data_IF_602328579617
#
_entry.id   IF_602328579617
#
_cell.length_a   1.000
_cell.length_b   1.000
_cell.length_c   1.000
_cell.angle_alpha   90.00
_cell.angle_beta   90.00
_cell.angle_gamma   90.00
#
_symmetry.space_group_name_H-M   'P 1'
#
loop_
_entity.id
_entity.type
_entity.pdbx_description
1 polymer ?
#
# COMPACT_ATOMS: atom_id res chain seq x y z
N UNK A 1 52.48 6.48 -65.80
CA UNK A 1 52.04 7.15 -65.03
C UNK A 1 51.09 8.01 -64.18
N UNK A 2 50.09 7.22 -64.21
CA UNK A 2 49.11 8.71 -63.43
C UNK A 2 48.68 7.19 -62.37
N UNK A 3 48.86 7.78 -61.04
CA UNK A 3 48.11 7.10 -59.62
C UNK A 3 46.94 7.67 -59.55
N UNK A 4 45.56 6.76 -59.67
CA UNK A 4 44.67 7.46 -58.97
C UNK A 4 44.32 6.23 -57.83
N UNK A 5 44.43 6.95 -56.37
CA UNK A 5 43.98 6.43 -55.13
C UNK A 5 42.35 6.83 -54.73
N UNK A 6 41.76 5.31 -55.12
CA UNK A 6 40.21 5.49 -54.23
C UNK A 6 40.07 5.41 -52.80
N UNK A 7 39.61 6.32 -52.16
CA UNK A 7 39.68 5.93 -50.65
C UNK A 7 38.46 4.78 -50.74
N UNK A 8 39.43 3.97 -49.50
CA UNK A 8 38.86 3.53 -48.25
C UNK A 8 37.37 3.51 -47.99
N UNK A 9 36.90 2.36 -47.78
CA UNK A 9 35.62 1.88 -46.90
C UNK A 9 35.74 1.03 -46.26
N UNK A 10 36.15 0.60 -45.06
CA UNK A 10 35.84 -0.39 -43.93
C UNK A 10 34.66 0.31 -42.73
N UNK A 11 33.73 0.35 -42.50
CA UNK A 11 33.19 0.34 -41.82
C UNK A 11 31.67 0.05 -41.64
N UNK A 12 31.91 -1.70 -41.79
CA UNK A 12 30.77 -2.49 -41.19
C UNK A 12 31.23 -2.18 -39.69
N UNK A 13 30.49 -1.47 -39.14
CA UNK A 13 30.01 -1.21 -37.57
C UNK A 13 29.59 -1.77 -37.25
N UNK A 14 29.52 -3.10 -36.89
CA UNK A 14 28.35 -4.26 -36.38
C UNK A 14 28.98 -3.99 -34.75
N UNK A 15 27.48 -3.30 -34.22
CA UNK A 15 27.48 -4.11 -32.96
C UNK A 15 25.20 -3.63 -32.54
N UNK A 16 25.07 -4.05 -32.20
CA UNK A 16 24.25 -3.88 -30.89
C UNK A 16 23.60 -2.43 -30.69
N UNK A 17 22.71 -1.92 -31.10
CA UNK A 17 21.42 -1.02 -30.08
C UNK A 17 20.45 -2.05 -29.52
N UNK A 18 20.31 -2.91 -28.74
CA UNK A 18 19.71 -3.88 -28.18
C UNK A 18 19.94 -3.82 -26.83
N UNK A 19 18.92 -3.22 -25.92
CA UNK A 19 19.22 -3.50 -24.43
C UNK A 19 18.70 -1.80 -24.01
N UNK A 20 18.00 -1.06 -24.39
CA UNK A 20 17.47 -0.55 -23.21
C UNK A 20 15.61 -0.59 -23.07
N UNK A 21 15.47 -1.68 -22.72
CA UNK A 21 13.87 -2.55 -22.36
C UNK A 21 14.41 -1.63 -20.82
N UNK A 22 13.55 -0.68 -20.98
CA UNK A 22 13.05 0.21 -19.66
C UNK A 22 12.06 -0.50 -19.25
N UNK A 23 12.18 -1.80 -18.48
CA UNK A 23 11.67 -2.20 -17.32
C UNK A 23 11.37 -1.33 -16.58
N UNK A 24 10.43 -0.32 -17.09
CA UNK A 24 9.57 0.48 -15.81
C UNK A 24 8.81 -0.38 -15.56
N UNK A 25 8.76 -1.27 -14.45
CA UNK A 25 8.20 -2.34 -13.56
C UNK A 25 6.52 -0.82 -13.84
N UNK A 26 5.69 -1.17 -14.41
CA UNK A 26 4.76 -0.76 -14.01
C UNK A 26 4.66 -0.67 -12.54
N UNK A 27 4.67 -0.26 -11.43
CA UNK A 27 3.88 -0.04 -9.66
C UNK A 27 3.04 -0.21 -9.84
N UNK A 28 2.74 -1.05 -8.67
CA UNK A 28 1.21 -1.29 -8.68
C UNK A 28 0.66 0.01 -8.47
N UNK A 29 -1.16 0.13 -8.90
CA UNK A 29 -1.88 1.13 -8.79
C UNK A 29 -1.87 1.05 -7.19
N UNK A 30 -2.10 1.66 -6.32
CA UNK A 30 -2.32 1.57 -5.14
C UNK A 30 -3.13 2.82 -5.17
N UNK A 31 -4.77 2.25 -4.64
CA UNK A 31 -5.80 3.44 -4.80
C UNK A 31 -6.44 3.50 -3.29
N UNK A 32 -6.98 5.17 -2.78
CA UNK A 32 -8.02 4.82 -1.72
C UNK A 32 -9.28 4.95 -2.30
N UNK A 33 -10.38 4.99 -1.64
CA UNK A 33 -11.70 5.24 -1.30
C UNK A 33 -12.32 5.07 -0.31
N UNK A 34 -13.34 5.73 -0.01
CA UNK A 34 -14.46 5.29 0.86
C UNK A 34 -15.67 4.97 0.55
N UNK A 35 -16.71 3.93 0.63
CA UNK A 35 -17.34 3.18 0.39
C UNK A 35 -18.34 2.78 1.26
N UNK A 36 -20.07 2.82 1.65
CA UNK A 36 -20.73 1.99 2.05
C UNK A 36 -20.38 2.31 3.84
N UNK A 37 -19.18 3.29 3.88
CA UNK A 37 -18.92 3.54 5.27
C UNK A 37 -17.68 3.43 5.79
N UNK A 38 -16.97 2.60 4.71
CA UNK A 38 -15.59 1.92 4.90
C UNK A 38 -14.50 2.66 4.40
N UNK A 39 -13.82 2.65 5.16
CA UNK A 39 -12.10 3.32 4.08
C UNK A 39 -11.38 2.00 3.86
N UNK A 40 -11.12 2.17 2.27
CA UNK A 40 -10.65 1.07 1.57
C UNK A 40 -9.59 1.47 0.66
N UNK A 41 -8.54 0.34 1.10
CA UNK A 41 -6.76 1.23 0.22
C UNK A 41 -6.55 -0.40 -0.28
N UNK A 42 -6.45 -0.20 -1.23
CA UNK A 42 -6.31 -0.96 -2.51
C UNK A 42 -5.01 -1.19 -3.26
N UNK A 43 -4.31 -2.23 -3.58
CA UNK A 43 -3.54 -2.55 -4.66
C UNK A 43 -4.18 -3.54 -5.76
N UNK A 44 -3.54 -3.96 -6.98
CA UNK A 44 -3.82 -4.98 -7.37
C UNK A 44 -3.93 -6.11 -7.10
N UNK A 45 -3.44 -6.08 -6.46
CA UNK A 45 -3.79 -7.73 -5.18
C UNK A 45 -4.24 -8.09 -4.18
N UNK A 46 -3.78 -6.51 -3.80
CA UNK A 46 -4.74 -6.96 -1.93
C UNK A 46 -5.70 -5.82 -1.45
N UNK A 47 -7.07 -5.89 -0.80
CA UNK A 47 -7.33 -5.14 -0.60
C UNK A 47 -7.88 -5.24 1.19
N UNK A 48 -7.19 -3.88 1.39
CA UNK A 48 -7.74 -3.43 3.01
C UNK A 48 -8.95 -2.61 2.82
N UNK A 49 -10.31 -3.40 3.93
CA UNK A 49 -11.19 -2.48 4.15
C UNK A 49 -11.41 -2.07 5.62
N UNK A 50 -11.61 -1.05 6.27
CA UNK A 50 -11.36 -1.26 7.59
C UNK A 50 -13.33 -0.37 7.84
N UNK A 51 -13.84 -0.50 8.85
CA UNK A 51 -15.25 -0.15 9.11
C UNK A 51 -14.91 1.26 10.32
N UNK A 52 -16.28 1.52 10.55
CA UNK A 52 -16.91 2.72 11.72
C UNK A 52 -15.97 2.39 12.40
N UNK A 53 -15.64 0.85 12.85
CA UNK A 53 -15.02 0.56 14.35
C UNK A 53 -13.42 0.67 14.33
N UNK A 54 -13.21 0.91 13.10
CA UNK A 54 -11.41 0.50 12.90
C UNK A 54 -11.35 -1.32 12.86
N UNK A 55 -12.21 -1.86 12.50
CA UNK A 55 -12.09 -3.26 12.76
C UNK A 55 -11.88 -3.51 10.57
N UNK A 56 -10.30 -4.03 10.44
CA UNK A 56 -9.79 -4.38 9.21
C UNK A 56 -10.02 -5.89 8.63
N UNK A 57 -10.25 -5.85 7.67
CA UNK A 57 -10.82 -7.07 6.56
C UNK A 57 -9.93 -6.93 5.73
N UNK A 58 -8.83 -7.57 5.38
CA UNK A 58 -7.82 -7.87 4.24
C UNK A 58 -8.41 -9.35 3.11
N UNK A 59 -8.50 -8.83 2.12
CA UNK A 59 -8.84 -9.45 1.14
C UNK A 59 -7.50 -10.19 -0.45
N UNK A 60 -7.33 -11.08 -0.42
CA UNK A 60 -6.48 -11.12 -1.72
C UNK A 60 -7.23 -10.95 -2.73
N UNK A 61 -6.95 -10.17 -4.17
CA UNK A 61 -7.47 -10.22 -5.70
C UNK A 61 -6.91 -10.83 -6.14
N UNK A 62 -7.94 -11.82 -7.32
CA UNK A 62 -7.27 -12.76 -8.30
C UNK A 62 -8.50 -12.98 -8.77
N UNK A 63 -8.21 -11.51 -10.21
CA UNK A 63 -8.76 -11.39 -11.00
C UNK A 63 -10.11 -10.20 -10.46
N UNK A 64 -11.24 -10.87 -10.86
CA UNK A 64 -12.64 -10.33 -10.18
C UNK A 64 -12.67 -10.89 -8.88
N UNK A 65 -11.54 -11.94 -8.58
CA UNK A 65 -12.22 -12.46 -7.54
C UNK A 65 -11.51 -11.95 -5.72
N UNK A 66 -12.18 -11.95 -4.65
CA UNK A 66 -11.95 -11.40 -3.69
C UNK A 66 -11.79 -12.89 -3.09
N UNK A 67 -10.67 -12.82 -1.89
CA UNK A 67 -10.72 -14.31 -1.36
C UNK A 67 -9.96 -13.47 0.42
N UNK A 68 -10.95 -13.56 1.69
CA UNK A 68 -10.90 -13.06 2.66
C UNK A 68 -9.81 -13.65 3.13
N UNK A 69 -8.13 -13.58 3.09
CA UNK A 69 -6.90 -13.60 4.03
C UNK A 69 -7.12 -13.74 5.07
N UNK A 70 -8.15 -12.72 5.99
CA UNK A 70 -8.15 -12.77 7.62
C UNK A 70 -9.49 -12.83 8.06
N UNK A 71 -9.89 -14.12 8.76
CA UNK A 71 -11.43 -14.44 9.67
C UNK A 71 -11.15 -13.19 10.67
N UNK A 72 -12.14 -12.51 10.73
CA UNK A 72 -12.47 -11.64 12.25
C UNK A 72 -11.30 -11.41 13.34
N UNK A 73 -10.76 -12.42 13.62
CA UNK A 73 -9.73 -12.61 14.10
C UNK A 73 -8.78 -12.04 14.43
N UNK A 74 -8.78 -10.62 14.85
CA UNK A 74 -7.93 -9.40 15.68
C UNK A 74 -6.30 -10.16 15.72
N UNK A 75 -5.81 -8.77 15.04
CA UNK A 75 -4.43 -8.42 15.48
C UNK A 75 -5.37 -6.93 16.45
N UNK A 76 -5.37 -6.93 17.58
CA UNK A 76 -5.37 -5.23 18.19
C UNK A 76 -6.45 -4.82 18.13
N UNK A 77 -8.04 -5.19 18.22
CA UNK A 77 -9.08 -4.97 18.15
C UNK A 77 -9.25 -3.64 19.93
N UNK A 78 -8.15 -4.63 21.31
CA UNK A 78 -9.07 -3.78 21.86
C UNK A 78 -7.74 -3.05 22.26
N UNK A 79 -7.78 -2.35 23.47
CA UNK A 79 -6.62 -1.69 24.46
C UNK A 79 -6.71 -2.37 25.92
N UNK A 80 -5.76 -3.23 26.48
CA UNK A 80 -6.25 -3.02 27.92
C UNK A 80 -5.49 -1.76 28.81
N UNK A 81 -6.36 -1.34 29.44
CA UNK A 81 -6.46 0.11 30.10
C UNK A 81 -6.75 -0.65 31.64
N UNK A 82 -5.83 -0.04 32.84
CA UNK A 82 -5.73 -0.92 33.71
C UNK A 82 -6.91 -2.30 33.89
N UNK A 83 -6.55 -3.04 33.47
CA UNK A 83 -7.13 -4.38 33.19
C UNK A 83 -8.58 -4.47 32.63
N UNK A 84 -8.96 -3.37 31.82
CA UNK A 84 -10.14 -3.31 31.07
C UNK A 84 -9.85 -3.45 29.71
N UNK A 85 -10.56 -3.90 28.74
CA UNK A 85 -10.39 -4.16 27.64
C UNK A 85 -11.37 -3.11 27.21
N UNK A 86 -10.43 -1.80 25.85
CA UNK A 86 -11.01 -0.82 25.73
C UNK A 86 -11.04 -1.23 24.03
N UNK A 87 -12.63 -1.32 23.67
CA UNK A 87 -12.92 -1.73 22.24
C UNK A 87 -13.78 -0.87 21.56
N UNK A 88 -14.41 -1.23 20.21
CA UNK A 88 -15.43 -0.04 19.59
C UNK A 88 -14.51 1.50 19.61
N UNK A 89 -13.40 1.49 19.23
CA UNK A 89 -13.25 2.67 18.27
C UNK A 89 -13.99 3.09 17.38
N UNK A 90 -14.79 4.59 17.26
CA UNK A 90 -15.24 5.18 16.87
C UNK A 90 -14.45 6.21 15.52
N UNK A 91 -13.89 5.53 14.72
CA UNK A 91 -13.17 5.97 13.40
C UNK A 91 -13.64 7.47 13.01
N UNK A 92 -12.55 8.29 13.58
CA UNK A 92 -12.32 9.98 13.30
C UNK A 92 -12.18 9.87 11.68
N UNK A 93 -13.25 10.21 10.48
CA UNK A 93 -12.99 10.09 9.26
C UNK A 93 -12.64 11.92 8.96
N UNK A 94 -12.44 12.35 9.76
CA UNK A 94 -11.99 13.96 9.30
C UNK A 94 -10.36 14.01 9.96
N UNK A 95 -9.92 12.71 10.59
CA UNK A 95 -8.33 13.15 10.76
C UNK A 95 -7.84 11.53 10.00
N UNK A 96 -8.49 11.00 9.01
CA UNK A 96 -7.81 9.75 7.98
C UNK A 96 -7.20 10.43 7.04
N UNK A 97 -5.92 10.12 6.94
CA UNK A 97 -4.83 10.87 6.11
C UNK A 97 -4.55 9.96 4.90
N UNK A 98 -4.63 9.69 3.80
CA UNK A 98 -3.17 9.14 2.97
C UNK A 98 -2.68 9.90 2.39
N UNK A 99 -0.99 9.57 2.70
CA UNK A 99 -0.14 10.34 1.82
C UNK A 99 0.78 9.12 1.01
N UNK A 100 1.43 9.75 -0.10
CA UNK A 100 2.67 8.78 -0.52
C UNK A 100 3.99 9.03 0.48
N UNK A 101 4.86 7.22 0.22
CA UNK A 101 5.57 7.07 1.06
C UNK A 101 6.82 7.16 0.36
N UNK A 102 7.96 6.94 0.49
CA UNK A 102 9.26 6.68 0.32
C UNK A 102 10.14 6.26 1.24
N UNK A 103 10.32 5.16 1.51
CA UNK A 103 10.83 4.61 2.96
C UNK A 103 12.16 3.83 2.19
N UNK A 104 13.43 3.11 2.68
CA UNK A 104 14.36 2.35 2.31
C UNK A 104 13.18 0.62 2.42
N UNK A 105 12.25 0.47 2.25
CA UNK A 105 11.19 -0.11 1.99
C UNK A 105 11.06 -0.50 0.41
N UNK A 106 10.76 1.09 -0.35
CA UNK A 106 10.27 0.88 -1.32
C UNK A 106 9.43 2.72 -1.00
N UNK A 107 8.77 2.87 -2.18
CA UNK A 107 7.58 3.93 -2.58
C UNK A 107 6.10 3.03 -2.44
N UNK A 108 5.23 4.15 -2.25
CA UNK A 108 3.90 3.66 -2.09
C UNK A 108 2.98 4.73 -1.03
N UNK A 109 1.93 3.98 -0.52
CA UNK A 109 0.87 4.67 0.13
C UNK A 109 0.65 4.43 1.55
N UNK A 110 0.76 5.45 2.45
CA UNK A 110 0.65 5.20 3.75
C UNK A 110 -1.30 5.91 4.23
N UNK A 111 -1.67 5.06 4.82
CA UNK A 111 -3.61 5.37 5.40
C UNK A 111 -2.81 5.57 6.86
N UNK A 112 -3.28 6.68 7.48
CA UNK A 112 -3.32 7.01 8.86
C UNK A 112 -4.52 7.44 9.25
N UNK A 113 -5.10 6.12 10.62
CA UNK A 113 -6.60 6.58 10.65
C UNK A 113 -6.74 7.06 12.26
N UNK A 114 -7.25 7.53 12.71
CA UNK A 114 -7.34 7.77 14.61
C UNK A 114 -9.35 7.46 14.32
N UNK A 115 -8.82 6.65 15.81
CA UNK A 115 -10.37 6.41 16.25
C UNK A 115 -10.56 6.51 17.86
N UNK A 116 -11.86 6.88 18.45
CA UNK A 116 -11.74 7.31 19.98
C UNK A 116 -12.87 6.42 20.54
N UNK A 117 -12.25 5.59 21.75
CA UNK A 117 -13.21 5.35 22.52
C UNK A 117 -13.01 5.59 24.00
N UNK A 118 -14.49 5.15 24.70
CA UNK A 118 -14.25 5.72 26.14
C UNK A 118 -13.38 4.37 26.89
N UNK A 119 -12.41 5.03 27.87
CA UNK A 119 -11.74 4.52 28.27
C UNK A 119 -12.35 4.41 29.77
N UNK A 120 -11.54 3.16 30.74
CA UNK A 120 -11.88 3.48 32.63
C UNK A 120 -12.16 4.41 32.78
N UNK A 121 -12.43 4.98 33.94
CA UNK A 121 -12.38 6.24 34.92
C UNK A 121 -12.87 7.33 33.48
N UNK A 122 -14.04 6.91 32.98
CA UNK A 122 -14.37 7.97 31.85
C UNK A 122 -12.95 8.62 30.87
N UNK A 123 -12.10 8.27 31.14
CA UNK A 123 -10.93 8.71 30.07
C UNK A 123 -11.23 8.97 28.53
N UNK A 124 -11.34 9.29 27.74
CA UNK A 124 -10.92 9.43 26.65
C UNK A 124 -9.67 8.49 26.15
N UNK A 125 -9.72 7.46 25.08
CA UNK A 125 -8.92 6.82 24.66
C UNK A 125 -8.69 7.24 22.92
N UNK A 126 -7.66 7.56 22.46
CA UNK A 126 -7.25 7.53 21.21
C UNK A 126 -6.55 6.58 20.39
N UNK A 127 -6.93 5.97 19.57
CA UNK A 127 -6.13 5.21 18.64
C UNK A 127 -5.45 5.33 17.29
N UNK A 128 -4.63 5.43 17.12
CA UNK A 128 -4.12 5.58 16.19
C UNK A 128 -3.80 4.64 15.39
N UNK A 129 -3.99 4.27 13.52
CA UNK A 129 -3.59 2.84 13.07
C UNK A 129 -2.84 3.48 11.50
N UNK A 130 -1.89 3.24 11.21
CA UNK A 130 -1.25 3.26 10.09
C UNK A 130 -0.96 2.04 9.28
N UNK A 131 -1.27 2.24 7.79
CA UNK A 131 -1.22 1.04 7.36
C UNK A 131 -0.11 1.23 5.91
N UNK A 132 0.81 0.69 5.92
CA UNK A 132 1.63 0.66 4.56
C UNK A 132 1.41 0.28 3.54
N UNK A 133 1.11 0.36 2.06
CA UNK A 133 1.16 -0.17 1.47
C UNK A 133 2.41 -0.03 0.25
N UNK A 134 3.36 -0.95 -0.05
CA UNK A 134 4.42 -0.63 -0.81
C UNK A 134 4.35 -1.41 -2.83
N UNK A 135 4.79 -0.56 -3.50
CA UNK A 135 4.89 -1.09 -4.54
C UNK A 135 5.38 -2.49 -4.84
N UNK A 136 6.61 -2.53 -4.24
CA UNK A 136 7.72 -3.21 -4.23
C UNK A 136 6.82 -4.67 -3.58
N UNK A 137 5.95 -4.46 -2.50
CA UNK A 137 5.93 -5.90 -1.95
C UNK A 137 4.03 -5.78 -2.28
N UNK A 138 3.59 -5.81 -3.08
CA UNK A 138 2.18 -6.11 -4.11
C UNK A 138 0.89 -6.83 -3.03
N UNK A 139 1.48 -7.98 -2.11
CA UNK A 139 0.53 -8.81 -1.57
C UNK A 139 1.00 -8.71 -0.04
N UNK A 140 1.25 -7.61 0.13
CA UNK A 140 1.49 -7.42 1.67
C UNK A 140 1.56 -5.59 2.24
N UNK A 141 0.83 -5.74 3.56
CA UNK A 141 0.81 -4.29 4.48
C UNK A 141 1.27 -4.23 5.49
N UNK A 142 2.13 -3.48 6.01
CA UNK A 142 2.46 -2.97 7.25
C UNK A 142 1.60 -2.47 8.02
N UNK A 143 0.89 -3.40 9.02
CA UNK A 143 -0.27 -2.03 10.10
C UNK A 143 0.45 -2.00 11.03
N UNK A 144 0.44 -0.63 11.72
CA UNK A 144 0.95 -0.76 13.12
C UNK A 144 0.19 0.31 13.81
#
# INVERSE_FOLDING_TARGET
MKKSYGPCRPLIFFLLMMGMFSFAGAGENISFSEEGGKVLLESDRVRFEFDQNMTVRVYNKTGSRLSSLISPAAPGYYLVINGVAVKDFALDRQKTVVTDVNSAAGSGKKLQMRGYAKGPLGALIEKELTLELYDKYANAGLVT
#
